data_IF_977815777336
#
_entry.id   IF_977815777336
#
_cell.length_a   1.000
_cell.length_b   1.000
_cell.length_c   1.000
_cell.angle_alpha   90.00
_cell.angle_beta   90.00
_cell.angle_gamma   90.00
#
_symmetry.space_group_name_H-M   'P 1'
#
loop_
_entity.id
_entity.type
_entity.pdbx_description
1 polymer ?
#
# COMPACT_ATOMS: atom_id res chain seq x y z
N UNK A 1 19.82 10.75 66.58
CA UNK A 1 18.62 9.80 66.17
C UNK A 1 17.40 10.37 65.73
N UNK A 2 16.73 11.47 66.19
CA UNK A 2 15.80 12.18 65.84
C UNK A 2 15.55 12.59 64.38
N UNK A 3 16.87 12.97 64.08
CA UNK A 3 16.90 13.63 62.59
C UNK A 3 17.31 13.20 61.53
N UNK A 4 17.65 11.77 61.64
CA UNK A 4 17.56 10.71 60.66
C UNK A 4 16.09 9.96 60.26
N UNK A 5 15.58 9.90 61.60
CA UNK A 5 13.77 9.59 61.25
C UNK A 5 13.15 10.63 60.29
N UNK A 6 13.33 11.86 60.74
CA UNK A 6 12.81 12.85 59.93
C UNK A 6 13.03 12.72 58.78
N UNK A 7 14.33 12.54 57.94
CA UNK A 7 14.38 12.54 56.93
C UNK A 7 13.85 11.51 56.13
N UNK A 8 13.70 10.10 56.61
CA UNK A 8 13.14 8.81 56.84
C UNK A 8 11.54 9.38 55.97
N UNK A 9 11.11 9.84 56.64
CA UNK A 9 9.89 9.62 56.63
C UNK A 9 9.33 11.32 55.66
N UNK A 10 10.08 12.21 55.72
CA UNK A 10 9.93 13.19 54.38
C UNK A 10 10.28 12.39 53.08
N UNK A 11 11.07 11.24 52.99
CA UNK A 11 11.60 10.74 51.68
C UNK A 11 10.19 9.26 51.21
N UNK A 12 9.39 8.80 52.59
CA UNK A 12 8.47 7.78 52.09
C UNK A 12 7.44 8.94 51.91
N UNK A 13 6.98 9.96 51.91
CA UNK A 13 5.69 11.08 51.64
C UNK A 13 6.11 11.04 50.03
N UNK A 14 7.31 11.17 49.39
CA UNK A 14 7.79 11.73 47.97
C UNK A 14 7.47 9.95 46.93
N UNK A 15 7.14 9.04 47.56
CA UNK A 15 6.80 7.85 46.66
C UNK A 15 5.51 7.28 47.24
N UNK A 16 4.30 8.14 47.45
CA UNK A 16 2.92 7.79 47.92
C UNK A 16 2.26 8.67 46.51
N UNK A 17 2.95 9.36 45.85
CA UNK A 17 2.32 10.87 44.98
C UNK A 17 2.52 10.55 43.33
N UNK A 18 2.31 9.39 43.20
CA UNK A 18 2.10 9.47 41.73
C UNK A 18 1.87 7.85 41.04
N UNK A 19 0.58 7.53 41.68
CA UNK A 19 -0.46 6.41 41.22
C UNK A 19 -2.14 6.68 41.14
N UNK A 20 -2.31 7.70 40.84
CA UNK A 20 -3.93 7.77 39.93
C UNK A 20 -3.73 7.19 38.37
N UNK A 21 -3.78 6.44 38.24
CA UNK A 21 -3.79 5.74 37.01
C UNK A 21 -5.24 5.75 36.88
N UNK A 22 -5.06 7.68 36.13
CA UNK A 22 -6.49 7.53 35.13
C UNK A 22 -6.81 6.07 34.20
N UNK A 23 -7.26 5.84 34.50
CA UNK A 23 -7.97 4.51 33.70
C UNK A 23 -8.36 5.35 32.45
N UNK A 24 -7.46 5.90 31.61
CA UNK A 24 -8.10 6.64 30.21
C UNK A 24 -9.29 5.27 30.21
N UNK A 25 -10.49 5.79 29.62
CA UNK A 25 -11.79 4.69 29.37
C UNK A 25 -11.38 4.69 27.76
N UNK A 26 -10.90 3.06 27.19
CA UNK A 26 -10.68 2.94 26.19
C UNK A 26 -11.92 2.69 25.53
N UNK A 27 -11.72 3.87 24.03
CA UNK A 27 -13.12 3.80 23.30
C UNK A 27 -13.54 2.31 22.73
N UNK A 28 -14.69 1.58 23.40
CA UNK A 28 -15.38 0.99 22.98
C UNK A 28 -15.35 0.94 21.25
N UNK A 29 -14.59 0.25 20.22
CA UNK A 29 -15.51 -0.09 19.19
C UNK A 29 -16.47 -0.96 18.98
N UNK A 30 -17.45 -0.69 17.99
CA UNK A 30 -18.33 -1.17 17.73
C UNK A 30 -18.01 -2.18 16.43
N UNK A 31 -18.22 -3.40 15.93
CA UNK A 31 -18.13 -4.17 15.06
C UNK A 31 -18.74 -3.35 13.50
N UNK A 32 -18.34 -3.44 12.37
CA UNK A 32 -19.18 -2.88 11.50
C UNK A 32 -19.66 -3.54 11.14
N UNK A 33 -21.28 -3.33 10.40
CA UNK A 33 -22.12 -3.99 10.12
C UNK A 33 -22.29 -4.36 8.67
N UNK A 34 -22.10 -5.94 8.68
CA UNK A 34 -22.00 -6.61 7.27
C UNK A 34 -23.51 -6.47 6.46
N UNK A 35 -22.80 -5.77 5.09
CA UNK A 35 -24.12 -5.70 4.68
C UNK A 35 -24.10 -7.49 3.82
N UNK A 36 -25.16 -8.31 4.02
CA UNK A 36 -25.06 -9.06 3.94
C UNK A 36 -25.91 -8.72 1.79
N UNK A 37 -25.52 -8.57 1.29
CA UNK A 37 -25.57 -8.22 -0.29
C UNK A 37 -27.09 -9.63 -0.75
N UNK A 38 -27.97 -9.68 -0.63
CA UNK A 38 -28.74 -10.62 -1.04
C UNK A 38 -28.78 -10.74 -2.25
N UNK A 39 -28.32 -12.09 -2.93
CA UNK A 39 -28.27 -12.25 -4.07
C UNK A 39 -27.25 -12.26 -4.71
N UNK A 40 -25.80 -12.98 -4.47
CA UNK A 40 -24.29 -12.58 -4.90
C UNK A 40 -24.50 -11.29 -6.21
N UNK A 41 -24.43 -10.41 -5.40
CA UNK A 41 -24.09 -8.87 -5.87
C UNK A 41 -22.65 -8.16 -6.30
N UNK A 42 -21.39 -9.15 -6.02
CA UNK A 42 -20.61 -9.07 -6.60
C UNK A 42 -19.69 -9.54 -8.12
N UNK A 43 -18.99 -9.03 -8.32
CA UNK A 43 -18.30 -9.14 -9.62
C UNK A 43 -17.10 -10.75 -8.91
N UNK A 44 -17.41 -11.73 -10.02
CA UNK A 44 -16.55 -12.68 -9.66
C UNK A 44 -15.27 -12.78 -10.52
N UNK A 45 -14.14 -12.36 -9.98
CA UNK A 45 -12.38 -12.82 -10.77
C UNK A 45 -12.02 -14.00 -10.69
N UNK A 46 -12.21 -14.57 -11.94
CA UNK A 46 -12.36 -16.41 -12.21
C UNK A 46 -10.75 -16.20 -12.34
N UNK A 47 -9.90 -16.50 -11.26
CA UNK A 47 -8.74 -17.05 -11.45
C UNK A 47 -7.98 -18.43 -12.09
N UNK A 48 -9.43 -19.30 -11.49
CA UNK A 48 -9.14 -20.53 -11.96
C UNK A 48 -9.28 -21.23 -13.57
N UNK A 49 -10.52 -19.99 -14.61
CA UNK A 49 -9.66 -20.64 -15.60
C UNK A 49 -9.41 -19.37 -16.37
N UNK A 50 -8.57 -18.83 -15.28
CA UNK A 50 -7.95 -17.74 -16.40
C UNK A 50 -7.23 -17.78 -17.54
N UNK A 51 -7.06 -17.44 -18.41
CA UNK A 51 -6.45 -17.18 -20.10
C UNK A 51 -4.92 -16.49 -19.64
N UNK A 52 -3.84 -17.53 -19.69
CA UNK A 52 -2.56 -16.94 -19.78
C UNK A 52 -1.98 -16.17 -20.96
N UNK A 53 -1.73 -15.22 -20.95
CA UNK A 53 -1.25 -14.15 -22.07
C UNK A 53 0.09 -13.73 -21.82
N UNK A 54 0.69 -13.33 -22.86
CA UNK A 54 1.93 -12.40 -22.33
C UNK A 54 1.67 -11.17 -22.16
N UNK A 55 2.54 -10.44 -21.45
CA UNK A 55 1.74 -9.34 -20.65
C UNK A 55 1.74 -7.87 -22.09
N UNK A 56 2.86 -8.26 -22.95
CA UNK A 56 2.51 -7.46 -24.09
C UNK A 56 1.41 -7.23 -25.18
N UNK A 57 0.52 -8.30 -25.41
CA UNK A 57 -0.52 -8.97 -25.92
C UNK A 57 -1.60 -8.02 -25.65
N UNK A 58 -1.75 -7.41 -24.00
CA UNK A 58 -2.72 -6.50 -23.51
C UNK A 58 -2.32 -5.11 -23.71
N UNK A 59 -1.07 -4.62 -23.83
CA UNK A 59 -0.84 -3.59 -23.99
C UNK A 59 -1.21 -2.58 -25.16
N UNK A 60 -2.07 -1.51 -24.74
CA UNK A 60 -2.28 -0.55 -25.85
C UNK A 60 -1.59 0.69 -25.89
N UNK A 61 -0.86 1.08 -25.15
CA UNK A 61 0.00 2.10 -24.98
C UNK A 61 1.14 2.15 -23.84
N UNK A 62 2.48 2.75 -24.13
CA UNK A 62 3.59 3.01 -22.72
C UNK A 62 4.03 3.92 -22.60
N UNK A 63 4.33 4.72 -21.75
CA UNK A 63 4.73 6.40 -21.79
C UNK A 63 5.75 6.19 -20.44
N UNK A 64 6.81 6.86 -20.94
CA UNK A 64 7.60 7.09 -19.63
C UNK A 64 7.73 8.17 -19.46
N UNK A 65 8.12 8.47 -18.16
CA UNK A 65 8.46 9.46 -17.13
C UNK A 65 10.01 9.57 -16.36
N UNK A 66 10.54 10.23 -17.02
CA UNK A 66 11.82 10.70 -16.29
C UNK A 66 12.01 11.53 -15.51
N UNK A 67 11.65 10.73 -13.90
CA UNK A 67 11.90 12.14 -12.82
C UNK A 67 12.96 13.18 -12.38
N UNK A 68 12.84 14.10 -12.65
CA UNK A 68 14.19 14.72 -12.31
C UNK A 68 14.80 14.72 -11.40
N UNK A 69 15.92 15.16 -10.99
CA UNK A 69 16.59 15.89 -9.45
C UNK A 69 16.81 16.97 -8.73
N UNK A 70 15.90 17.68 -9.61
CA UNK A 70 16.18 19.30 -8.31
C UNK A 70 15.57 19.27 -7.49
N UNK A 71 15.05 18.61 -6.61
CA UNK A 71 14.78 17.82 -5.00
C UNK A 71 15.91 17.45 -4.52
N UNK A 72 16.64 16.35 -5.44
CA UNK A 72 17.66 15.27 -5.05
C UNK A 72 17.52 13.80 -5.20
N UNK A 73 18.50 13.24 -5.18
CA UNK A 73 18.06 11.58 -5.47
C UNK A 73 16.92 11.12 -4.91
N UNK A 74 16.49 10.18 -5.57
CA UNK A 74 15.58 9.37 -4.83
C UNK A 74 15.96 8.20 -4.64
N UNK A 75 15.51 6.85 -3.29
CA UNK A 75 15.61 5.46 -3.18
C UNK A 75 14.83 4.78 -3.52
N UNK A 76 14.58 3.95 -2.87
CA UNK A 76 13.27 3.36 -3.27
C UNK A 76 11.92 3.58 -3.65
N UNK A 77 11.12 3.61 -4.54
CA UNK A 77 9.48 3.80 -4.32
C UNK A 77 8.70 2.77 -3.49
N UNK A 78 8.01 2.95 -2.44
CA UNK A 78 7.44 2.80 -1.91
C UNK A 78 5.77 2.50 -2.71
N UNK A 79 5.16 3.72 -2.30
CA UNK A 79 3.87 3.77 -3.17
C UNK A 79 3.91 5.46 -4.38
N UNK A 80 3.04 5.31 -5.10
CA UNK A 80 2.82 6.16 -5.71
C UNK A 80 1.39 6.81 -5.64
N UNK A 81 0.73 8.15 -5.19
CA UNK A 81 -0.65 8.28 -5.46
C UNK A 81 -0.59 9.69 -6.43
N UNK A 82 -1.97 9.92 -7.49
CA UNK A 82 -1.95 11.10 -8.76
C UNK A 82 -3.13 11.90 -7.99
N UNK A 83 -2.72 12.76 -8.23
CA UNK A 83 -3.68 13.33 -8.48
C UNK A 83 -3.80 14.74 -8.65
N UNK A 84 -4.76 15.55 -9.64
CA UNK A 84 -4.56 16.53 -10.30
C UNK A 84 -3.33 17.17 -11.14
N UNK A 85 -3.20 15.97 -12.05
CA UNK A 85 -1.87 15.97 -12.74
C UNK A 85 -0.23 16.07 -12.08
N UNK A 86 -0.71 15.47 -10.87
CA UNK A 86 1.08 15.53 -9.95
C UNK A 86 1.09 14.05 -9.60
N UNK A 87 2.57 13.71 -9.13
CA UNK A 87 2.92 12.55 -8.70
C UNK A 87 3.18 12.83 -7.37
N UNK A 88 2.59 11.87 -6.27
CA UNK A 88 3.18 12.34 -4.62
C UNK A 88 3.50 10.90 -4.44
N UNK A 89 5.42 10.93 -4.00
CA UNK A 89 5.62 9.89 -4.52
C UNK A 89 6.77 9.58 -3.00
N UNK A 90 5.76 7.99 -1.98
CA UNK A 90 6.86 7.94 -1.17
C UNK A 90 7.89 7.31 -1.61
N UNK A 91 9.03 7.98 -0.60
CA UNK A 91 10.31 7.07 -0.66
C UNK A 91 10.72 6.25 0.47
N UNK A 92 10.74 5.19 0.74
CA UNK A 92 11.06 4.19 1.81
C UNK A 92 12.32 3.99 2.47
N UNK A 93 13.83 4.36 1.34
CA UNK A 93 14.88 4.37 2.36
C UNK A 93 14.80 5.48 3.53
N UNK A 94 14.62 6.80 3.08
CA UNK A 94 14.96 7.86 3.48
C UNK A 94 13.59 8.53 4.23
N UNK A 95 12.06 7.63 4.33
CA UNK A 95 11.24 8.58 5.04
C UNK A 95 11.42 9.99 3.84
N UNK A 96 10.79 10.00 2.69
CA UNK A 96 10.38 11.06 2.72
C UNK A 96 8.82 10.85 1.06
N UNK A 97 8.84 12.47 1.01
CA UNK A 97 8.23 12.16 -0.11
C UNK A 97 8.01 13.64 -1.05
N UNK A 98 8.33 12.81 -2.51
CA UNK A 98 8.70 13.62 -3.95
C UNK A 98 7.31 14.23 -4.33
N UNK A 99 6.99 15.13 -4.86
CA UNK A 99 5.80 15.95 -5.51
C UNK A 99 6.37 16.13 -6.95
N UNK A 100 5.79 15.54 -8.12
CA UNK A 100 6.21 15.60 -9.28
C UNK A 100 5.22 16.43 -10.25
N UNK A 101 5.22 17.08 -11.66
CA UNK A 101 4.45 17.21 -12.30
C UNK A 101 4.21 16.26 -13.31
N UNK A 102 3.22 16.41 -13.93
CA UNK A 102 3.19 14.82 -14.67
C UNK A 102 4.10 15.08 -16.33
N UNK A 103 5.00 15.98 -16.32
CA UNK A 103 6.13 15.69 -17.11
C UNK A 103 7.61 15.27 -16.27
N UNK A 104 7.05 14.78 -14.74
CA UNK A 104 8.56 14.29 -14.24
C UNK A 104 9.22 15.59 -13.89
N UNK A 105 9.26 16.85 -13.47
CA UNK A 105 9.95 17.62 -12.91
C UNK A 105 9.41 17.82 -11.28
N UNK A 106 10.22 17.79 -10.62
CA UNK A 106 10.35 17.63 -9.27
C UNK A 106 9.71 19.70 -8.73
N UNK A 107 8.76 19.35 -7.87
CA UNK A 107 8.06 20.41 -7.75
C UNK A 107 8.43 20.93 -5.93
N UNK A 108 8.61 19.83 -5.12
CA UNK A 108 8.75 19.71 -3.46
C UNK A 108 9.30 18.41 -3.01
N UNK A 109 10.26 18.31 -2.44
CA UNK A 109 10.52 17.40 -1.56
C UNK A 109 10.13 17.61 0.27
N UNK A 110 9.49 16.70 1.25
CA UNK A 110 9.09 16.84 2.02
C UNK A 110 10.12 15.77 2.99
N UNK A 111 10.67 16.22 3.47
CA UNK A 111 11.89 15.67 4.19
C UNK A 111 12.39 16.08 5.47
N UNK A 112 11.10 15.78 6.67
CA UNK A 112 11.27 16.39 8.37
C UNK A 112 11.40 14.87 9.14
N UNK A 113 12.11 14.52 8.71
CA UNK A 113 12.36 13.62 9.63
C UNK A 113 13.49 13.75 11.06
N UNK A 114 13.01 13.69 11.94
CA UNK A 114 13.27 14.14 13.33
C UNK A 114 12.48 13.73 14.12
N UNK A 115 12.74 14.52 15.38
CA UNK A 115 12.01 14.31 17.13
C UNK A 115 11.28 15.90 17.34
N UNK A 116 11.26 16.83 16.95
CA UNK A 116 11.03 18.44 16.69
C UNK A 116 9.58 18.28 16.66
N UNK A 117 8.92 19.76 16.65
CA UNK A 117 7.47 19.91 16.70
C UNK A 117 7.18 19.86 15.28
N UNK A 118 6.11 18.95 15.09
CA UNK A 118 5.44 19.08 13.16
C UNK A 118 6.88 17.84 12.53
N UNK A 119 7.65 17.69 12.74
CA UNK A 119 8.34 16.31 12.28
C UNK A 119 7.89 14.97 12.69
N UNK A 120 8.29 14.23 11.60
CA UNK A 120 7.40 13.05 11.69
C UNK A 120 8.93 11.82 11.93
N UNK A 121 8.80 10.35 12.67
CA UNK A 121 9.69 9.32 12.75
C UNK A 121 9.89 8.25 11.68
N UNK A 122 8.71 8.03 11.09
CA UNK A 122 8.57 7.31 10.06
C UNK A 122 7.29 7.46 8.78
N UNK A 123 7.29 7.41 8.51
CA UNK A 123 6.45 7.43 6.58
C UNK A 123 5.87 5.63 6.62
N UNK A 124 4.74 5.88 7.46
CA UNK A 124 4.40 3.89 7.06
C UNK A 124 3.66 4.45 5.64
N UNK A 125 2.36 5.27 5.16
CA UNK A 125 2.11 5.14 4.03
C UNK A 125 1.48 6.96 3.94
N UNK A 126 1.46 7.01 2.80
CA UNK A 126 0.76 8.28 2.42
C UNK A 126 -0.88 8.36 1.82
N UNK A 127 -1.64 8.81 1.54
CA UNK A 127 -3.03 9.15 1.22
C UNK A 127 -3.29 10.93 0.49
N UNK A 128 -4.15 10.89 0.06
CA UNK A 128 -4.68 12.05 -0.02
C UNK A 128 -6.31 12.62 0.14
N UNK A 129 -6.30 13.68 0.84
CA UNK A 129 -7.83 13.47 1.23
C UNK A 129 -8.25 14.84 0.10
N UNK A 130 -9.00 14.18 -0.57
CA UNK A 130 -9.69 15.01 -2.00
C UNK A 130 -10.74 16.02 -1.90
N UNK A 131 -11.14 15.99 -0.36
CA UNK A 131 -12.39 17.04 0.04
C UNK A 131 -11.70 18.18 0.60
N UNK A 132 -10.55 18.29 1.32
CA UNK A 132 -10.00 19.22 1.88
C UNK A 132 -8.31 19.76 1.28
N UNK A 133 -8.06 19.04 -0.51
CA UNK A 133 -7.10 19.49 -1.05
C UNK A 133 -5.48 18.71 -0.15
N UNK A 134 -5.91 17.82 0.54
CA UNK A 134 -4.47 17.98 1.68
C UNK A 134 -3.67 16.56 1.51
N UNK A 135 -2.75 16.61 1.19
CA UNK A 135 -1.16 15.24 1.58
C UNK A 135 -1.87 15.10 2.98
N UNK A 136 -1.85 13.88 3.02
CA UNK A 136 -1.36 13.30 4.39
C UNK A 136 -0.75 12.41 4.17
N UNK A 137 0.57 11.90 5.45
CA UNK A 137 1.47 11.90 6.08
C UNK A 137 1.14 10.89 6.85
N UNK A 138 1.61 9.06 7.24
CA UNK A 138 1.06 8.36 8.38
C UNK A 138 2.37 7.79 8.89
N UNK A 139 2.62 8.16 10.62
CA UNK A 139 3.53 8.20 10.90
C UNK A 139 3.07 7.11 12.43
N UNK A 140 2.81 5.40 11.85
CA UNK A 140 2.75 4.42 12.63
C UNK A 140 3.43 4.62 14.19
N UNK A 141 4.88 5.38 13.69
CA UNK A 141 5.73 4.95 15.05
C UNK A 141 5.01 6.07 16.36
N UNK A 142 4.75 6.86 16.08
CA UNK A 142 4.37 8.56 16.99
C UNK A 142 2.76 8.46 16.75
N UNK A 143 2.22 7.33 16.30
CA UNK A 143 0.64 7.59 16.01
C UNK A 143 0.05 8.66 15.82
N UNK A 144 0.44 8.85 14.37
CA UNK A 144 0.32 10.49 13.98
C UNK A 144 -0.44 10.45 12.69
N UNK A 145 -1.21 11.27 12.03
CA UNK A 145 -1.58 11.89 10.96
C UNK A 145 -0.84 13.33 10.40
N UNK A 146 -0.07 13.35 9.79
CA UNK A 146 0.29 15.07 9.55
C UNK A 146 0.05 15.06 7.98
N UNK A 147 -0.59 16.65 7.76
CA UNK A 147 -1.33 17.22 6.91
C UNK A 147 -0.43 17.82 6.24
N UNK A 148 -0.07 18.28 5.03
CA UNK A 148 0.29 18.64 3.79
C UNK A 148 -0.67 19.58 2.97
N UNK A 149 -0.41 20.87 2.63
CA UNK A 149 -1.20 21.39 1.38
C UNK A 149 -0.69 20.57 0.19
N UNK A 150 -1.16 20.66 -1.28
CA UNK A 150 -0.88 19.56 -1.95
C UNK A 150 0.34 20.08 -3.03
N UNK A 151 0.95 21.25 -2.24
CA UNK A 151 2.22 22.10 -2.52
C UNK A 151 3.86 21.49 -1.64
N UNK A 152 2.87 20.58 -0.70
CA UNK A 152 4.05 20.10 0.61
C UNK A 152 4.41 20.85 1.04
N UNK A 153 3.51 21.86 1.49
CA UNK A 153 3.79 22.86 2.99
C UNK A 153 2.81 22.35 4.22
N UNK A 154 3.26 21.92 5.28
CA UNK A 154 3.00 21.50 6.25
C UNK A 154 1.89 22.52 6.90
N UNK A 155 0.79 21.69 7.45
CA UNK A 155 -0.68 22.49 7.61
C UNK A 155 -0.89 22.18 9.52
N UNK A 156 -1.08 20.82 9.52
CA UNK A 156 -1.25 20.41 10.84
C UNK A 156 -1.23 18.85 11.39
N UNK A 157 -1.81 18.56 12.38
CA UNK A 157 -1.09 17.41 12.84
C UNK A 157 -2.20 16.32 13.50
N UNK A 158 -2.50 15.00 13.48
CA UNK A 158 -3.85 14.31 14.27
C UNK A 158 -3.28 13.60 14.86
N UNK A 159 -3.60 12.75 16.01
CA UNK A 159 -2.85 12.20 16.67
C UNK A 159 -4.32 11.10 16.50
N UNK A 160 -3.76 9.56 16.45
CA UNK A 160 -4.37 8.44 16.19
C UNK A 160 -3.97 7.50 17.64
N UNK A 161 -3.98 8.19 18.93
CA UNK A 161 -3.70 7.29 19.40
C UNK A 161 -4.70 6.14 19.89
N UNK A 162 -3.59 4.71 20.71
CA UNK A 162 -3.94 3.88 20.74
C UNK A 162 -5.01 2.80 19.59
N UNK A 163 -3.68 3.01 18.62
CA UNK A 163 -3.81 2.18 17.31
C UNK A 163 -2.73 2.09 16.59
N UNK A 164 -1.99 1.59 16.64
CA UNK A 164 -1.37 1.21 15.39
C UNK A 164 -1.64 0.63 14.09
N UNK A 165 -1.03 1.72 13.51
CA UNK A 165 -1.36 1.44 12.34
C UNK A 165 0.03 1.12 10.95
N UNK A 166 -0.62 0.40 9.84
CA UNK A 166 0.35 0.12 8.90
C UNK A 166 0.33 1.08 7.65
N UNK A 167 -1.34 1.54 7.53
CA UNK A 167 -1.95 2.35 6.85
C UNK A 167 -3.27 3.10 6.69
N UNK A 168 -3.37 4.32 6.25
CA UNK A 168 -4.32 4.94 6.44
C UNK A 168 -5.04 5.77 5.21
N UNK A 169 -6.09 5.14 4.90
CA UNK A 169 -6.70 6.09 3.62
C UNK A 169 -7.98 7.41 4.35
N UNK A 170 -7.93 8.15 4.11
CA UNK A 170 -9.24 9.36 4.09
C UNK A 170 -10.21 8.70 3.33
N UNK A 171 -11.55 8.25 3.71
CA UNK A 171 -12.65 8.35 3.44
C UNK A 171 -12.80 9.48 2.59
N UNK A 172 -13.40 10.62 3.85
CA UNK A 172 -13.96 12.04 3.40
C UNK A 172 -13.25 13.20 4.47
N UNK A 173 -13.55 14.29 4.45
CA UNK A 173 -13.27 14.86 5.39
C UNK A 173 -12.40 15.00 6.72
N UNK A 174 -12.98 14.21 7.27
CA UNK A 174 -11.93 14.17 8.93
C UNK A 174 -12.06 12.23 9.30
N UNK A 175 -13.01 11.52 8.20
CA UNK A 175 -13.05 10.11 8.28
C UNK A 175 -11.84 9.27 7.89
N UNK A 176 -11.55 8.48 9.01
CA UNK A 176 -9.95 7.94 7.98
C UNK A 176 -10.23 6.22 8.84
N UNK A 177 -9.91 5.35 7.47
CA UNK A 177 -9.72 4.17 7.86
C UNK A 177 -8.41 3.23 8.31
N UNK A 178 -8.03 2.88 9.38
CA UNK A 178 -6.56 2.37 9.37
C UNK A 178 -6.86 1.16 9.34
N UNK A 179 -5.39 0.61 8.69
CA UNK A 179 -5.39 -1.07 8.90
C UNK A 179 -4.30 -1.35 9.78
N UNK A 180 -4.17 -2.73 10.46
CA UNK A 180 -2.85 -2.90 11.27
C UNK A 180 -2.90 -4.61 11.32
N UNK A 181 -1.85 -4.46 11.60
CA UNK A 181 -2.01 -6.40 12.14
C UNK A 181 -2.96 -6.49 13.65
N UNK A 182 -3.61 -7.76 13.05
CA UNK A 182 -4.54 -7.92 14.90
C UNK A 182 -3.44 -8.13 16.00
N UNK A 183 -2.18 -8.28 15.81
CA UNK A 183 -1.66 -8.82 17.08
C UNK A 183 -0.87 -7.43 17.48
N UNK A 184 -0.34 -6.14 16.73
CA UNK A 184 0.06 -5.22 16.97
C UNK A 184 -0.48 -4.24 18.20
N UNK A 185 -1.63 -4.25 17.81
CA UNK A 185 -2.85 -3.49 19.31
C UNK A 185 -2.52 -4.39 20.38
N UNK A 186 -2.03 -5.09 21.23
CA UNK A 186 -1.59 -6.14 21.92
C UNK A 186 -1.25 -5.58 23.45
N UNK A 187 -2.20 -5.09 24.38
CA UNK A 187 -1.95 -4.29 25.35
C UNK A 187 -2.92 -3.12 25.43
N UNK A 188 -3.78 -3.40 24.40
CA UNK A 188 -5.00 -2.42 24.58
C UNK A 188 -6.41 -3.16 24.26
N UNK A 189 -6.72 -3.70 25.44
CA UNK A 189 -7.91 -4.47 25.56
C UNK A 189 -9.02 -4.54 24.12
N UNK A 190 -9.29 -2.86 24.40
CA UNK A 190 -10.53 -2.38 23.43
C UNK A 190 -10.17 -2.29 21.90
N UNK A 191 -8.80 -2.45 21.73
CA UNK A 191 -8.23 -2.54 19.98
C UNK A 191 -7.76 -4.10 19.46
N UNK A 192 -7.76 -4.90 20.44
CA UNK A 192 -6.54 -6.03 20.33
C UNK A 192 -7.97 -7.01 19.22
N UNK A 193 -7.04 -7.74 18.42
CA UNK A 193 -7.99 -8.36 17.35
C UNK A 193 -8.77 -7.33 15.62
N UNK A 194 -8.70 -6.42 16.27
CA UNK A 194 -9.34 -5.40 15.11
C UNK A 194 -8.48 -5.29 13.73
N UNK A 195 -8.16 -5.22 12.62
CA UNK A 195 -7.61 -5.75 11.87
C UNK A 195 -7.88 -4.28 11.03
N UNK A 196 -8.63 -3.67 11.15
CA UNK A 196 -9.72 -2.43 10.28
C UNK A 196 -10.23 -1.86 11.17
N UNK A 197 -10.19 -0.19 11.58
CA UNK A 197 -11.16 0.31 12.14
C UNK A 197 -11.14 1.90 11.45
N UNK A 198 -12.08 2.26 12.02
CA UNK A 198 -12.88 3.53 10.95
C UNK A 198 -12.59 4.83 12.89
N UNK A 199 -11.84 5.82 11.97
CA UNK A 199 -12.18 6.79 12.96
C UNK A 199 -12.49 7.95 12.56
N UNK A 200 -12.90 9.08 13.08
CA UNK A 200 -13.80 10.04 12.73
C UNK A 200 -12.80 11.15 13.75
N UNK A 201 -11.71 12.35 12.96
CA UNK A 201 -11.24 13.31 13.71
C UNK A 201 -9.91 12.87 14.52
N UNK A 202 -9.72 13.25 15.46
CA UNK A 202 -8.93 13.02 16.58
C UNK A 202 -9.38 12.17 17.43
N UNK A 203 -8.93 10.77 17.76
CA UNK A 203 -9.00 10.01 18.84
C UNK A 203 -10.56 8.96 19.08
N UNK A 204 -11.22 9.22 18.04
CA UNK A 204 -12.83 9.05 17.59
C UNK A 204 -13.11 7.54 17.30
N UNK A 205 -12.97 6.45 17.50
CA UNK A 205 -12.97 5.27 16.85
C UNK A 205 -14.34 4.99 16.89
N UNK A 206 -15.15 4.74 15.55
CA UNK A 206 -16.39 4.63 15.52
C UNK A 206 -16.97 3.02 15.09
N UNK A 207 -16.03 2.44 14.30
CA UNK A 207 -16.41 0.89 14.00
C UNK A 207 -15.29 0.45 13.95
N UNK A 208 -14.91 -1.11 13.65
CA UNK A 208 -14.01 -1.72 13.51
C UNK A 208 -14.45 -2.99 12.76
N UNK A 209 -13.73 -3.95 12.56
CA UNK A 209 -13.68 -5.23 11.69
C UNK A 209 -12.39 -6.16 12.56
N UNK A 210 -13.23 -6.82 13.72
CA UNK A 210 -12.48 -7.74 13.87
C UNK A 210 -11.91 -9.00 13.32
N UNK A 211 -10.47 -9.42 13.05
CA UNK A 211 -10.16 -10.32 12.43
C UNK A 211 -10.21 -11.47 13.16
N UNK A 212 -10.74 -12.81 13.04
CA UNK A 212 -10.90 -13.63 13.47
C UNK A 212 -10.54 -14.73 12.46
N UNK A 213 -9.52 -15.71 13.04
CA UNK A 213 -9.38 -16.42 14.42
C UNK A 213 -7.76 -15.57 14.63
N UNK A 214 -8.36 -14.99 15.50
CA UNK A 214 -7.19 -14.10 16.71
C UNK A 214 -5.96 -14.76 16.59
N UNK A 215 -5.64 -16.13 16.58
CA UNK A 215 -4.28 -17.24 16.49
C UNK A 215 -3.41 -17.22 15.37
N UNK A 216 -4.08 -16.42 14.35
CA UNK A 216 -2.77 -16.41 13.35
C UNK A 216 -1.62 -15.25 13.73
N UNK A 217 -0.23 -15.71 14.28
CA UNK A 217 0.33 -14.70 14.70
C UNK A 217 0.65 -14.30 12.98
N UNK A 218 0.20 -13.13 12.56
CA UNK A 218 0.51 -12.60 11.26
C UNK A 218 1.06 -10.69 11.11
N UNK A 219 1.79 -10.82 10.20
CA UNK A 219 2.14 -9.82 10.03
C UNK A 219 1.56 -8.73 8.86
N UNK A 220 0.36 -8.02 9.48
CA UNK A 220 -0.69 -7.42 8.51
C UNK A 220 -1.75 -7.97 8.54
N UNK A 221 -2.63 -6.78 8.51
CA UNK A 221 -4.32 -6.98 8.81
C UNK A 221 -4.83 -6.93 6.94
N UNK A 222 -4.06 -7.22 6.03
CA UNK A 222 -4.49 -6.87 4.86
C UNK A 222 -4.33 -5.57 3.99
N UNK A 223 -4.94 -5.27 3.32
CA UNK A 223 -4.90 -4.31 2.41
C UNK A 223 -5.66 -3.49 2.15
N UNK A 224 -5.99 -1.78 2.17
CA UNK A 224 -6.93 -0.91 2.02
C UNK A 224 -6.31 -0.22 1.14
N UNK A 225 -7.11 0.45 -0.68
CA UNK A 225 -6.84 1.25 -1.43
C UNK A 225 -7.79 1.61 -1.63
N UNK A 226 -7.65 2.98 -2.50
CA UNK A 226 -8.49 3.40 -3.56
C UNK A 226 -8.83 2.78 -4.80
N UNK A 227 -10.07 2.33 -5.00
CA UNK A 227 -10.06 1.95 -6.31
C UNK A 227 -10.87 2.91 -7.57
N UNK A 228 -11.61 2.51 -8.21
CA UNK A 228 -12.42 3.36 -9.14
C UNK A 228 -13.79 3.74 -8.72
N UNK A 229 -13.63 4.85 -7.89
CA UNK A 229 -14.70 5.69 -6.89
C UNK A 229 -15.26 5.49 -5.78
N UNK A 230 -14.45 4.46 -4.87
CA UNK A 230 -14.36 3.79 -4.09
C UNK A 230 -13.31 3.78 -2.90
N UNK A 231 -13.56 2.96 -2.12
CA UNK A 231 -12.26 2.79 -0.97
C UNK A 231 -12.67 1.59 -0.79
N UNK A 232 -11.92 0.51 -0.65
CA UNK A 232 -11.95 -0.83 -0.92
C UNK A 232 -10.71 -1.48 0.64
N UNK A 233 -11.44 -2.73 0.90
CA UNK A 233 -10.63 -3.41 2.41
C UNK A 233 -10.50 -4.56 1.55
N UNK A 234 -9.48 -5.42 1.60
CA UNK A 234 -8.97 -6.61 1.36
C UNK A 234 -8.51 -7.75 2.61
N UNK A 235 -8.92 -8.06 3.12
CA UNK A 235 -8.62 -9.19 4.45
C UNK A 235 -7.79 -9.89 4.45
N UNK A 236 -6.70 -10.04 4.81
CA UNK A 236 -5.58 -11.06 4.54
C UNK A 236 -5.87 -12.54 4.34
N UNK A 237 -5.68 -13.54 3.53
CA UNK A 237 -6.23 -14.95 3.64
C UNK A 237 -7.54 -14.60 2.94
N UNK A 238 -8.27 -13.72 2.55
CA UNK A 238 -9.91 -13.55 2.24
C UNK A 238 -9.76 -14.05 0.68
N UNK A 239 -10.65 -14.31 -0.28
CA UNK A 239 -11.26 -14.43 -1.07
C UNK A 239 -12.06 -13.35 -1.96
N UNK A 240 -12.42 -12.85 -0.90
CA UNK A 240 -13.34 -11.14 -1.01
C UNK A 240 -12.67 -9.81 -0.73
N UNK A 241 -13.03 -9.25 -1.29
CA UNK A 241 -12.59 -7.81 -1.27
C UNK A 241 -13.97 -7.32 -1.14
N UNK A 242 -14.21 -6.23 -0.18
CA UNK A 242 -15.17 -5.34 0.67
C UNK A 242 -14.86 -3.83 0.27
N UNK A 243 -16.08 -3.07 -0.05
CA UNK A 243 -16.31 -2.23 -0.65
C UNK A 243 -16.70 -1.11 0.65
N UNK A 244 -16.06 -0.08 1.35
CA UNK A 244 -16.69 0.63 2.21
C UNK A 244 -17.69 1.54 1.62
N UNK A 245 -18.69 1.17 1.97
CA UNK A 245 -20.45 1.88 1.68
C UNK A 245 -20.95 3.47 2.73
N UNK A 246 -20.32 3.37 3.73
CA UNK A 246 -20.28 4.07 5.08
C UNK A 246 -19.79 4.18 5.95
N UNK A 247 -19.60 5.26 6.91
CA UNK A 247 -19.18 4.88 8.53
C UNK A 247 -19.53 3.57 9.00
N UNK A 248 -20.80 3.08 8.68
CA UNK A 248 -20.84 2.23 9.82
C UNK A 248 -21.21 0.55 9.30
N UNK A 249 -20.86 0.57 7.58
CA UNK A 249 -21.64 -0.26 6.56
C UNK A 249 -20.72 -0.62 5.28
N UNK A 250 -20.01 -1.77 5.18
CA UNK A 250 -19.12 -2.56 4.61
C UNK A 250 -20.11 -3.67 3.81
N UNK A 251 -19.73 -4.23 2.24
CA UNK A 251 -20.07 -5.35 1.22
C UNK A 251 -19.01 -5.49 0.95
N UNK A 252 -19.72 -6.95 0.49
CA UNK A 252 -18.67 -7.55 -0.68
C UNK A 252 -19.00 -7.03 -2.08
N UNK A 253 -17.53 -6.69 -2.91
CA UNK A 253 -17.54 -6.43 -4.23
C UNK A 253 -16.86 -7.26 -5.26
N UNK A 254 -15.85 -7.78 -4.81
CA UNK A 254 -15.18 -8.86 -5.87
C UNK A 254 -14.82 -10.01 -4.94
N UNK A 255 -15.07 -11.07 -5.55
CA UNK A 255 -14.52 -12.61 -4.99
C UNK A 255 -13.94 -13.03 -5.88
N UNK A 256 -12.54 -13.74 -5.79
CA UNK A 256 -11.75 -14.69 -6.23
C UNK A 256 -11.93 -15.60 -5.99
N UNK A 257 -12.13 -16.50 -7.03
CA UNK A 257 -12.23 -17.93 -7.82
C UNK A 257 -11.17 -18.45 -7.63
N UNK A 258 -10.60 -18.99 -6.97
CA UNK A 258 -9.35 -20.06 -7.09
C UNK A 258 -9.29 -21.52 -6.71
N UNK A 259 -8.91 -21.92 -7.72
CA UNK A 259 -8.24 -23.87 -7.34
C UNK A 259 -7.65 -23.98 -6.39
N UNK A 260 -8.31 -24.96 -5.05
CA UNK A 260 -7.47 -25.51 -4.13
C UNK A 260 -6.90 -24.18 -3.37
N UNK A 261 -7.79 -22.91 -2.77
CA UNK A 261 -7.40 -21.98 -1.39
C UNK A 261 -7.54 -22.51 -0.34
N UNK A 262 -6.57 -22.40 0.27
CA UNK A 262 -5.66 -23.33 1.65
C UNK A 262 -6.42 -22.28 2.70
N UNK A 263 -7.63 -21.35 2.53
CA UNK A 263 -8.11 -20.40 3.14
C UNK A 263 -9.23 -20.84 4.45
N UNK A 264 -10.21 -22.11 3.72
CA UNK A 264 -10.69 -22.67 4.91
C UNK A 264 -9.87 -23.24 5.82
N UNK A 265 -8.69 -23.77 5.37
CA UNK A 265 -7.61 -24.17 6.32
C UNK A 265 -7.25 -23.45 7.72
N UNK A 266 -6.82 -22.01 7.16
CA UNK A 266 -6.95 -21.25 7.82
C UNK A 266 -8.14 -20.50 8.64
N UNK A 267 -9.27 -20.44 8.12
CA UNK A 267 -10.76 -19.90 9.41
C UNK A 267 -11.01 -20.80 10.06
N UNK A 268 -10.82 -22.42 9.94
CA UNK A 268 -11.02 -23.45 10.50
C UNK A 268 -10.19 -23.94 11.83
N UNK A 269 -8.79 -22.72 11.86
CA UNK A 269 -7.99 -23.89 12.70
C UNK A 269 -8.28 -22.96 13.86
N UNK A 270 -8.44 -24.06 15.00
CA UNK A 270 -8.19 -23.62 16.69
C UNK A 270 -7.09 -23.23 17.21
N UNK A 271 -5.92 -23.77 16.28
CA UNK A 271 -4.66 -23.66 16.46
C UNK A 271 -4.03 -22.64 15.73
N UNK A 272 -2.99 -22.22 16.95
CA UNK A 272 -1.73 -20.80 15.92
C UNK A 272 -0.93 -21.23 14.44
N UNK A 273 -1.12 -21.32 13.53
CA UNK A 273 -0.87 -21.20 12.32
C UNK A 273 0.44 -20.59 12.07
N UNK A 274 1.82 -21.08 11.91
CA UNK A 274 2.75 -20.15 10.93
C UNK A 274 2.49 -20.21 10.17
N UNK A 275 1.73 -18.69 9.38
CA UNK A 275 1.34 -19.24 7.63
C UNK A 275 2.80 -18.37 7.09
N UNK A 276 3.61 -19.43 7.05
CA UNK A 276 4.80 -18.75 5.65
C UNK A 276 4.10 -18.05 4.65
N UNK A 277 4.65 -16.61 4.78
CA UNK A 277 3.95 -15.92 3.46
C UNK A 277 4.17 -16.14 1.93
N UNK A 278 4.46 -17.68 1.83
CA UNK A 278 5.11 -18.57 0.39
C UNK A 278 3.62 -19.23 0.40
N UNK A 279 2.51 -19.39 0.61
CA UNK A 279 1.19 -19.90 0.44
C UNK A 279 0.45 -19.49 -0.47
N UNK A 280 0.17 -20.53 -1.30
CA UNK A 280 -0.87 -19.88 -2.38
C UNK A 280 -2.21 -19.23 -2.23
N UNK A 281 -2.21 -17.92 -2.87
CA UNK A 281 -3.68 -17.92 -2.78
C UNK A 281 -3.56 -15.99 -2.06
N UNK A 282 -2.14 -15.44 -1.68
CA UNK A 282 -1.95 -14.57 -0.99
C UNK A 282 -2.06 -13.75 -2.29
N UNK A 283 -3.15 -12.49 -1.84
CA UNK A 283 -3.03 -10.97 -2.66
C UNK A 283 -1.94 -10.08 -2.67
N UNK A 284 -1.44 -9.07 -3.02
CA UNK A 284 -1.13 -7.97 -2.98
C UNK A 284 -0.70 -7.10 -3.97
N UNK A 285 -0.76 -6.18 -3.69
CA UNK A 285 -0.39 -4.98 -4.72
C UNK A 285 -1.99 -4.55 -5.36
N UNK A 286 -3.39 -4.23 -4.73
CA UNK A 286 -4.45 -4.72 -5.87
C UNK A 286 -4.33 -2.84 -6.08
N UNK A 287 -4.96 -2.71 -7.67
CA UNK A 287 -5.23 -1.64 -8.41
C UNK A 287 -6.39 -1.88 -9.10
N UNK A 288 -7.24 -0.62 -9.05
CA UNK A 288 -8.35 -0.92 -9.83
C UNK A 288 -8.65 0.92 -10.34
N UNK A 289 -8.78 0.73 -11.72
CA UNK A 289 -9.31 2.27 -12.68
C UNK A 289 -10.40 1.78 -13.23
N UNK A 290 -11.20 2.46 -13.67
CA UNK A 290 -12.59 2.17 -14.89
C UNK A 290 -12.63 1.03 -15.32
N UNK A 291 -11.40 0.71 -16.23
CA UNK A 291 -11.82 -0.79 -17.06
C UNK A 291 -11.30 -1.43 -16.62
N UNK A 292 -10.53 -1.93 -15.75
CA UNK A 292 -9.53 -3.21 -15.21
C UNK A 292 -9.31 -2.83 -13.71
N UNK A 293 -9.03 -4.25 -13.56
CA UNK A 293 -8.36 -4.63 -11.79
C UNK A 293 -7.41 -5.35 -12.33
N UNK A 294 -6.24 -4.82 -11.70
CA UNK A 294 -4.70 -5.53 -11.85
C UNK A 294 -4.50 -5.61 -10.35
N UNK A 295 -4.04 -6.97 -10.29
CA UNK A 295 -3.75 -7.83 -9.01
C UNK A 295 -2.52 -8.81 -9.27
N UNK A 296 -2.04 -9.01 -8.23
CA UNK A 296 -0.66 -10.14 -7.62
C UNK A 296 -1.08 -11.17 -6.56
N UNK A 297 -0.60 -12.36 -7.47
CA UNK A 297 -0.68 -13.67 -6.20
C UNK A 297 0.36 -14.68 -6.54
N UNK A 298 0.60 -14.90 -5.08
CA UNK A 298 1.61 -15.83 -4.64
C UNK A 298 1.72 -17.00 -5.75
N UNK A 299 2.94 -17.57 -6.24
CA UNK A 299 2.48 -18.38 -6.92
C UNK A 299 3.96 -19.31 -6.44
N UNK A 300 3.14 -20.26 -5.35
CA UNK A 300 4.38 -21.43 -5.11
C UNK A 300 5.16 -22.63 -5.99
N UNK A 301 4.72 -22.67 -6.80
CA UNK A 301 4.98 -23.42 -7.83
C UNK A 301 6.27 -23.29 -8.33
N UNK A 302 6.53 -21.85 -8.71
CA UNK A 302 7.84 -20.98 -9.22
C UNK A 302 8.69 -21.32 -7.55
N UNK A 303 9.76 -21.47 -8.24
CA UNK A 303 11.33 -21.21 -6.94
C UNK A 303 11.69 -19.73 -6.91
N UNK A 304 11.23 -19.41 -5.45
CA UNK A 304 12.04 -18.15 -4.78
C UNK A 304 10.08 -17.08 -5.11
N UNK A 305 10.00 -15.77 -4.12
CA UNK A 305 8.84 -14.87 -4.02
C UNK A 305 8.18 -14.37 -5.00
N UNK A 306 7.52 -15.56 -5.91
CA UNK A 306 7.26 -15.09 -7.41
C UNK A 306 5.65 -15.19 -7.19
N UNK A 307 5.59 -13.34 -7.85
CA UNK A 307 4.16 -13.18 -7.70
C UNK A 307 3.64 -13.13 -9.48
N UNK A 308 2.71 -13.86 -9.45
CA UNK A 308 2.07 -13.31 -10.68
C UNK A 308 0.75 -12.38 -11.09
N UNK A 309 1.36 -11.78 -11.54
CA UNK A 309 0.05 -10.87 -11.89
C UNK A 309 -1.38 -11.22 -12.76
N UNK A 310 -2.09 -10.80 -11.96
CA UNK A 310 -3.29 -11.02 -13.09
C UNK A 310 -4.34 -9.56 -13.36
N UNK A 311 -5.06 -9.74 -14.97
CA UNK A 311 -5.46 -8.83 -15.03
C UNK A 311 -7.30 -8.93 -15.04
N UNK A 312 -7.89 -8.25 -14.97
CA UNK A 312 -9.50 -8.40 -14.93
C UNK A 312 -10.01 -7.86 -15.48
N UNK A 313 -10.19 -7.59 -16.92
CA UNK A 313 -11.61 -6.51 -18.10
C UNK A 313 -12.70 -7.02 -17.58
N UNK A 314 -13.19 -5.36 -17.20
CA UNK A 314 -14.36 -5.26 -16.34
C UNK A 314 -15.39 -5.03 -17.53
N UNK A 315 -14.90 -4.93 -18.68
CA UNK A 315 -15.76 -4.82 -19.67
C UNK A 315 -16.31 -6.21 -20.48
N UNK A 316 -15.31 -6.72 -20.61
CA UNK A 316 -15.48 -8.27 -21.25
C UNK A 316 -15.98 -9.34 -20.39
N UNK A 317 -15.46 -8.80 -18.80
CA UNK A 317 -16.31 -10.04 -17.95
C UNK A 317 -14.90 -11.21 -17.94
N UNK A 318 -13.85 -10.95 -18.31
CA UNK A 318 -12.68 -11.44 -18.57
C UNK A 318 -11.81 -11.82 -17.69
N UNK A 319 -10.73 -12.52 -16.97
CA UNK A 319 -9.50 -12.42 -16.31
C UNK A 319 -8.08 -13.06 -17.11
N UNK A 320 -7.00 -12.39 -17.19
CA UNK A 320 -5.79 -12.98 -17.57
C UNK A 320 -5.09 -13.32 -17.10
N UNK A 321 -4.36 -14.30 -16.60
CA UNK A 321 -2.79 -14.44 -15.94
C UNK A 321 -1.55 -13.91 -16.68
N UNK A 322 -1.01 -13.25 -15.97
CA UNK A 322 0.25 -12.30 -17.33
C UNK A 322 1.22 -13.17 -17.25
N UNK A 323 1.78 -13.58 -18.34
CA UNK A 323 3.09 -13.76 -18.15
C UNK A 323 4.11 -12.98 -18.24
N UNK A 324 4.91 -12.92 -17.51
CA UNK A 324 6.15 -12.05 -17.71
C UNK A 324 7.02 -12.59 -18.62
N UNK A 325 7.94 -11.55 -19.29
CA UNK A 325 8.97 -11.67 -20.05
C UNK A 325 10.66 -12.29 -19.44
N UNK A 326 10.02 -13.90 -18.94
CA UNK A 326 11.02 -14.44 -17.79
C UNK A 326 12.56 -13.80 -17.56
N UNK A 327 13.33 -13.44 -18.90
CA UNK A 327 14.27 -13.27 -18.58
C UNK A 327 15.10 -12.26 -19.58
N UNK A 328 14.77 -10.67 -19.18
CA UNK A 328 15.64 -9.61 -19.81
C UNK A 328 17.17 -9.92 -20.62
N UNK A 329 17.70 -11.01 -19.65
CA UNK A 329 19.25 -11.90 -20.22
C UNK A 329 19.04 -12.06 -21.31
N UNK A 330 17.52 -13.11 -22.28
CA UNK A 330 17.79 -13.62 -23.40
C UNK A 330 17.17 -12.96 -24.21
N UNK A 331 16.85 -11.68 -24.35
CA UNK A 331 16.52 -10.33 -25.11
C UNK A 331 16.99 -10.20 -26.40
N UNK A 332 17.03 -10.08 -27.83
CA UNK A 332 17.75 -9.59 -28.48
C UNK A 332 16.89 -8.32 -28.87
N UNK A 333 15.79 -7.71 -28.82
CA UNK A 333 15.33 -6.78 -28.85
C UNK A 333 14.55 -6.42 -27.90
N UNK A 334 13.72 -5.09 -27.13
CA UNK A 334 13.55 -4.61 -26.74
C UNK A 334 12.45 -3.15 -27.18
N UNK A 335 11.49 -3.77 -26.71
CA UNK A 335 10.51 -2.64 -27.30
C UNK A 335 9.48 -1.53 -26.16
N UNK A 336 9.94 -2.43 -24.83
CA UNK A 336 9.35 -1.60 -23.80
C UNK A 336 9.96 -2.45 -21.98
N UNK A 337 9.42 -1.90 -21.08
CA UNK A 337 9.95 -2.59 -19.83
C UNK A 337 8.71 -3.68 -19.61
N UNK A 338 8.93 -4.78 -19.40
CA UNK A 338 7.54 -5.76 -18.71
C UNK A 338 8.10 -5.94 -17.48
N UNK A 339 6.65 -6.51 -16.62
CA UNK A 339 7.27 -7.07 -15.45
C UNK A 339 7.57 -6.43 -14.37
N UNK A 340 7.52 -5.06 -14.13
CA UNK A 340 7.46 -4.26 -13.20
C UNK A 340 6.42 -3.91 -12.28
N UNK A 341 5.86 -4.30 -10.71
CA UNK A 341 5.16 -4.07 -10.23
C UNK A 341 4.57 -2.78 -10.12
N UNK A 342 3.55 -2.85 -10.64
CA UNK A 342 2.41 -1.29 -10.02
C UNK A 342 2.51 -0.98 -9.27
N UNK A 343 2.66 0.59 -8.67
CA UNK A 343 2.71 1.31 -7.55
C UNK A 343 1.84 2.61 -7.58
N UNK A 344 0.86 2.46 -8.60
CA UNK A 344 0.07 3.50 -8.22
C UNK A 344 -0.93 3.48 -9.94
N UNK A 345 -1.78 4.41 -9.78
CA UNK A 345 -2.72 4.58 -11.38
C UNK A 345 -2.72 6.00 -11.46
N UNK A 346 -2.30 6.70 -12.88
CA UNK A 346 -2.52 7.95 -13.02
C UNK A 346 -3.42 7.44 -14.21
N UNK A 347 -4.57 8.53 -14.05
CA UNK A 347 -5.79 8.00 -15.23
C UNK A 347 -6.63 6.56 -15.45
N UNK A 348 -5.62 6.83 -16.73
CA UNK A 348 -6.58 4.85 -17.16
C UNK A 348 -4.80 4.52 -17.30
N UNK A 349 -3.97 4.61 -16.58
CA UNK A 349 -2.30 3.93 -16.84
C UNK A 349 -1.91 3.35 -15.17
N UNK A 350 -1.81 1.87 -15.55
CA UNK A 350 -1.02 1.49 -14.37
C UNK A 350 0.36 1.77 -14.28
N UNK A 351 0.92 2.20 -12.96
CA UNK A 351 2.12 2.91 -12.79
C UNK A 351 3.11 2.45 -12.36
N UNK A 352 4.10 1.58 -12.95
CA UNK A 352 5.11 0.83 -12.23
C UNK A 352 6.79 2.15 -12.32
N UNK A 353 7.91 1.39 -12.03
CA UNK A 353 8.87 1.99 -12.10
C UNK A 353 10.31 1.48 -11.96
N UNK A 354 11.02 1.94 -13.07
CA UNK A 354 12.65 1.29 -13.00
C UNK A 354 13.61 2.58 -12.66
N UNK A 355 14.89 1.60 -12.24
CA UNK A 355 16.08 2.71 -11.46
C UNK A 355 16.71 1.86 -12.46
N UNK A 356 18.62 2.45 -12.50
CA UNK A 356 19.03 2.80 -12.93
C UNK A 356 20.01 1.20 -12.53
N UNK A 357 20.08 1.02 -11.19
CA UNK A 357 20.49 0.02 -10.62
C UNK A 357 19.49 -1.62 -10.74
N UNK A 358 18.42 -1.45 -11.24
CA UNK A 358 17.62 -2.42 -11.60
C UNK A 358 17.95 -2.94 -12.98
N UNK A 359 18.60 -2.19 -14.03
CA UNK A 359 18.73 -2.06 -15.33
C UNK A 359 19.88 -2.56 -15.56
N UNK A 360 21.28 -2.45 -14.48
CA UNK A 360 21.88 -2.57 -14.07
C UNK A 360 22.03 -4.11 -13.67
N UNK A 361 21.64 -4.57 -12.74
CA UNK A 361 21.40 -6.20 -12.49
C UNK A 361 21.64 -7.22 -13.94
N UNK A 362 20.26 -6.42 -15.07
CA UNK A 362 20.31 -7.33 -16.79
C UNK A 362 21.30 -6.89 -17.39
N UNK A 363 22.86 -6.08 -17.02
CA UNK A 363 23.09 -5.92 -17.89
C UNK A 363 22.65 -5.07 -19.02
N UNK A 364 21.99 -4.79 -18.92
CA UNK A 364 20.65 -3.62 -20.14
C UNK A 364 21.89 -2.85 -21.09
N UNK A 365 22.66 -1.84 -20.41
CA UNK A 365 23.61 -0.93 -20.54
C UNK A 365 24.45 -1.63 -21.31
N UNK A 366 25.27 -2.34 -21.08
CA UNK A 366 26.28 -2.98 -21.76
C UNK A 366 25.83 -3.70 -23.03
N UNK A 367 25.16 -4.45 -22.77
CA UNK A 367 24.32 -5.01 -24.05
C UNK A 367 23.59 -4.48 -24.96
N UNK A 368 23.47 -2.91 -24.97
CA UNK A 368 22.97 -2.27 -25.47
C UNK A 368 24.00 -1.24 -26.43
N UNK A 369 24.96 -1.28 -25.95
CA UNK A 369 26.22 -1.05 -26.22
C UNK A 369 27.40 -2.10 -27.09
N UNK A 370 27.41 -3.34 -26.92
CA UNK A 370 28.00 -3.90 -27.86
C UNK A 370 26.91 -4.88 -28.55
N UNK A 371 25.81 -4.50 -28.76
CA UNK A 371 24.73 -4.44 -30.01
C UNK A 371 24.35 -6.35 -29.09
N UNK A 372 24.77 -6.79 -28.69
CA UNK A 372 23.80 -7.58 -27.86
C UNK A 372 22.13 -7.35 -27.79
N UNK A 373 21.77 -6.21 -27.23
CA UNK A 373 20.53 -5.65 -27.35
C UNK A 373 20.22 -4.46 -28.37
N UNK A 374 18.85 -4.84 -29.20
CA UNK A 374 18.50 -3.68 -29.81
C UNK A 374 17.44 -3.07 -29.15
N UNK A 375 17.19 -1.93 -28.94
CA UNK A 375 15.93 -1.01 -28.48
C UNK A 375 15.44 -0.40 -29.66
N UNK A 376 14.34 -1.37 -29.41
CA UNK A 376 13.41 -1.45 -30.87
C UNK A 376 12.34 0.45 -30.95
N UNK A 377 12.19 0.54 -29.43
CA UNK A 377 11.17 1.77 -28.93
C UNK A 377 11.94 3.20 -29.04
N UNK A 378 11.66 4.55 -29.44
CA UNK A 378 12.47 5.39 -29.43
C UNK A 378 12.65 6.36 -28.32
N UNK A 379 11.84 5.94 -27.33
CA UNK A 379 11.33 6.59 -26.54
C UNK A 379 12.30 5.71 -25.04
N UNK A 380 11.64 4.94 -24.76
CA UNK A 380 12.86 3.81 -24.76
C UNK A 380 13.95 4.06 -24.73
N UNK A 381 14.21 3.92 -25.79
CA UNK A 381 16.15 4.30 -26.38
C UNK A 381 16.50 5.91 -25.64
N UNK A 382 15.89 6.79 -25.93
CA UNK A 382 16.13 7.66 -25.27
C UNK A 382 16.42 7.66 -23.67
N UNK A 383 15.51 7.44 -22.74
CA UNK A 383 15.00 7.28 -21.68
C UNK A 383 16.41 5.88 -21.02
N UNK A 384 16.83 5.58 -21.67
CA UNK A 384 18.34 4.55 -21.53
C UNK A 384 19.37 5.24 -21.40
N UNK A 385 19.52 5.97 -22.51
CA UNK A 385 20.61 6.98 -22.93
C UNK A 385 20.62 7.99 -22.00
N UNK A 386 19.82 8.06 -20.78
CA UNK A 386 19.82 9.22 -20.36
C UNK A 386 20.11 8.83 -18.49
N UNK A 387 20.25 7.62 -18.60
CA UNK A 387 20.00 7.16 -17.54
C UNK A 387 21.39 6.62 -16.94
N UNK A 388 21.77 7.36 -15.96
CA UNK A 388 22.95 7.13 -14.81
C UNK A 388 22.83 6.42 -13.12
N UNK A 389 24.20 6.36 -12.98
CA UNK A 389 23.77 5.92 -11.26
C UNK A 389 23.14 7.40 -10.16
N UNK A 390 23.38 8.36 -11.10
CA UNK A 390 22.97 9.50 -10.43
C UNK A 390 21.34 9.96 -10.53
N UNK A 391 20.66 9.43 -11.50
CA UNK A 391 19.70 9.29 -11.91
C UNK A 391 18.41 8.86 -10.66
N UNK A 392 17.32 9.59 -10.75
CA UNK A 392 15.79 9.61 -10.08
C UNK A 392 15.57 8.27 -10.88
N UNK A 393 14.44 7.49 -10.40
CA UNK A 393 13.82 6.20 -11.38
C UNK A 393 12.94 6.68 -12.44
N UNK A 394 12.79 6.12 -13.56
CA UNK A 394 11.54 6.41 -14.49
C UNK A 394 10.76 5.35 -14.38
N UNK A 395 9.47 6.26 -14.46
CA UNK A 395 7.76 6.01 -13.89
C UNK A 395 7.38 4.75 -15.43
N UNK A 396 6.90 4.18 -15.34
CA UNK A 396 6.57 3.31 -16.58
C UNK A 396 4.91 3.47 -16.40
N UNK A 397 4.13 3.99 -17.44
CA UNK A 397 2.85 4.20 -17.29
C UNK A 397 2.12 3.37 -18.86
N UNK A 398 1.71 2.48 -18.10
CA UNK A 398 0.92 1.36 -18.77
C UNK A 398 -0.09 1.48 -18.89
N UNK A 399 -0.83 1.23 -20.42
CA UNK A 399 -2.77 1.38 -20.80
C UNK A 399 -2.72 -0.30 -21.16
N UNK A 400 -3.45 -0.98 -20.99
CA UNK A 400 -4.31 -1.68 -21.16
C UNK A 400 -5.12 -1.42 -22.56
N UNK A 401 -5.80 -2.95 -23.52
CA UNK A 401 -7.02 -2.70 -24.25
C UNK A 401 -7.29 -3.79 -23.97
N UNK A 402 -8.71 -3.80 -23.92
CA UNK A 402 -9.74 -5.16 -23.98
C UNK A 402 -9.53 -5.53 -25.57
N UNK A 403 -9.39 -7.10 -24.60
CA UNK A 403 -9.19 -8.37 -25.85
C UNK A 403 -10.36 -8.91 -26.81
#
# INVERSE_FOLDING_TARGET
MLRLLKFLLLFSLFFVSCRSKNKVEQPMIKDFDLLQRANNDYTTIDLEHAEELAYRELIDSIRYISLGDECGVMGNIANIITYKGRFYIQEEQFDRVFIYDDTGRCLKKIDNKERGPGEYLRIESIDINTEKEELMLVDGMSDKLFFYDLDGNFKSIHSIRYFQTENTLCLRDSVFLHISAPSQNFGNEGLYGYALVLSKGNENFLKGYRYLPLQVGYKGGGQIFKGYERSCYHPIYSDTIYQILSDTTYGPIFYFKIKNSSWEKYHNSDRFVDIDGSEEGVFTLLYENQDFFLGYIADKKKKGNYMQPFLYDKMKDKTYLLRWCDYYEHLKELDYFEGYEARGIFEDYFIAHVSFSTLDQYNIFERVKDGALKITNPELERVIQNLNTDSNPVLILTKFKHL
#
